data_IF_003967888935
#
_entry.id   IF_003967888935
#
_cell.length_a   1.000
_cell.length_b   1.000
_cell.length_c   1.000
_cell.angle_alpha   90.00
_cell.angle_beta   90.00
_cell.angle_gamma   90.00
#
_symmetry.space_group_name_H-M   'P 1'
#
loop_
_entity.id
_entity.type
_entity.pdbx_description
1 polymer ?
#
# COMPACT_ATOMS: atom_id res chain seq x y z
N UNK A 1 76.31 -6.31 15.34
CA UNK A 1 75.18 -6.69 15.71
C UNK A 1 73.81 -5.98 15.69
N UNK A 2 72.97 -5.48 14.64
CA UNK A 2 71.52 -5.03 14.97
C UNK A 2 70.58 -5.23 15.72
N UNK A 3 70.00 -4.03 16.31
CA UNK A 3 68.77 -3.95 16.78
C UNK A 3 67.92 -4.99 18.39
N UNK A 4 66.85 -4.34 18.72
CA UNK A 4 65.51 -3.72 18.23
C UNK A 4 64.87 -2.81 19.15
N UNK A 5 64.62 -1.54 19.23
CA UNK A 5 63.84 -0.95 20.07
C UNK A 5 62.72 -1.56 21.04
N UNK A 6 62.69 -0.66 21.72
CA UNK A 6 61.65 -0.33 22.77
C UNK A 6 59.95 -1.00 22.23
N UNK A 7 59.60 -1.96 22.64
CA UNK A 7 57.93 -2.44 22.60
C UNK A 7 57.18 -1.10 23.26
N UNK A 8 56.46 -0.33 22.38
CA UNK A 8 55.40 0.79 22.74
C UNK A 8 54.27 -0.33 22.60
N UNK A 9 53.24 -0.13 23.67
CA UNK A 9 52.34 -0.54 23.93
C UNK A 9 51.33 -0.55 22.75
N UNK A 10 51.43 -0.99 21.64
CA UNK A 10 50.00 -0.65 20.79
C UNK A 10 48.27 -1.49 20.88
N UNK A 11 47.97 -0.51 21.19
CA UNK A 11 46.50 -0.58 20.97
C UNK A 11 45.70 -1.58 21.74
N UNK A 12 45.51 -0.78 22.79
CA UNK A 12 44.20 -1.65 23.87
C UNK A 12 42.98 -1.12 22.82
N UNK A 13 42.12 -1.40 21.79
CA UNK A 13 40.99 -1.24 20.62
C UNK A 13 40.04 -1.15 22.25
N UNK A 14 39.81 0.14 22.53
CA UNK A 14 38.45 0.88 22.79
C UNK A 14 37.42 -0.18 21.79
N UNK A 15 36.42 -0.59 22.63
CA UNK A 15 35.45 -1.39 21.04
C UNK A 15 34.16 -0.50 21.95
N UNK A 16 34.40 0.84 21.33
CA UNK A 16 33.25 1.63 20.45
C UNK A 16 32.19 0.83 20.57
N UNK A 17 31.33 0.74 20.81
CA UNK A 17 29.85 0.41 20.78
C UNK A 17 29.84 1.70 19.47
N UNK A 18 30.31 1.30 18.27
CA UNK A 18 30.08 2.19 17.22
C UNK A 18 28.63 2.70 17.01
N UNK A 19 28.71 3.87 17.45
CA UNK A 19 26.97 4.49 17.93
C UNK A 19 26.54 4.88 15.95
N UNK A 20 25.88 3.56 15.38
CA UNK A 20 25.42 3.92 14.31
C UNK A 20 25.51 5.73 13.86
N UNK A 21 26.49 5.38 12.73
CA UNK A 21 26.38 7.24 12.40
C UNK A 21 24.95 7.95 12.47
N UNK A 22 24.45 8.90 12.85
CA UNK A 22 23.22 9.90 12.90
C UNK A 22 22.31 9.36 11.06
N UNK A 23 22.94 10.02 10.53
CA UNK A 23 22.56 9.14 9.32
C UNK A 23 21.50 7.48 9.03
N UNK A 24 22.02 6.65 9.45
CA UNK A 24 21.90 5.87 9.67
C UNK A 24 20.48 5.18 10.56
N UNK A 25 20.66 6.58 11.46
CA UNK A 25 19.45 6.07 12.70
C UNK A 25 18.31 6.99 11.53
N UNK A 26 18.57 7.67 11.28
CA UNK A 26 17.22 8.70 10.92
C UNK A 26 16.58 7.85 9.43
N UNK A 27 17.42 7.29 8.71
CA UNK A 27 17.00 5.98 7.97
C UNK A 27 16.01 5.12 8.20
N UNK A 28 16.55 4.70 9.35
CA UNK A 28 16.07 3.14 10.36
C UNK A 28 14.29 3.80 11.15
N UNK A 29 14.62 4.93 11.15
CA UNK A 29 13.23 5.79 11.80
C UNK A 29 12.13 5.81 10.85
N UNK A 30 12.59 6.35 9.85
CA UNK A 30 12.07 6.91 8.12
C UNK A 30 11.48 5.53 8.22
N UNK A 31 12.29 4.22 8.09
CA UNK A 31 11.37 3.01 7.76
C UNK A 31 10.51 2.37 8.56
N UNK A 32 11.17 2.30 10.03
CA UNK A 32 9.53 2.50 10.68
C UNK A 32 8.61 2.54 11.23
N UNK A 33 8.65 4.28 10.69
CA UNK A 33 7.27 5.47 10.45
C UNK A 33 6.32 4.68 9.72
N UNK A 34 7.62 5.07 8.15
CA UNK A 34 6.97 4.09 6.98
C UNK A 34 6.00 2.84 7.06
N UNK A 35 6.49 1.65 7.91
CA UNK A 35 5.93 0.40 8.09
C UNK A 35 4.50 0.90 8.97
N UNK A 36 4.66 1.38 10.50
CA UNK A 36 3.85 1.82 10.87
C UNK A 36 2.75 2.09 10.59
N UNK A 37 2.88 2.98 9.22
CA UNK A 37 1.80 3.51 8.60
C UNK A 37 1.25 2.63 7.64
N UNK A 38 2.24 1.45 7.07
CA UNK A 38 1.66 0.71 6.39
C UNK A 38 0.95 -0.74 6.59
N UNK A 39 1.30 -0.93 8.12
CA UNK A 39 0.29 -1.64 8.71
C UNK A 39 -1.02 -1.86 9.04
N UNK A 40 -1.62 -0.64 9.28
CA UNK A 40 -2.96 -0.78 9.52
C UNK A 40 -4.08 -1.51 7.85
N UNK A 41 -3.66 -0.80 6.95
CA UNK A 41 -3.72 -0.43 5.50
C UNK A 41 -4.06 -2.40 4.99
N UNK A 42 -2.34 -2.58 5.51
CA UNK A 42 -2.64 -4.34 5.26
C UNK A 42 -3.48 -5.09 5.75
N UNK A 43 -4.12 -4.88 7.12
CA UNK A 43 -5.08 -5.60 7.97
C UNK A 43 -6.19 -5.07 7.44
N UNK A 44 -6.74 -4.41 7.13
CA UNK A 44 -7.91 -3.77 6.41
C UNK A 44 -8.22 -4.53 4.81
N UNK A 45 -6.76 -4.70 4.15
CA UNK A 45 -6.94 -5.21 2.60
C UNK A 45 -7.33 -6.87 3.35
N UNK A 46 -6.72 -7.55 4.17
CA UNK A 46 -6.99 -8.88 4.86
C UNK A 46 -8.41 -9.02 5.41
N UNK A 47 -8.99 -8.13 5.47
CA UNK A 47 -10.12 -8.14 6.65
C UNK A 47 -11.08 -8.32 5.37
N UNK A 48 -11.02 -6.85 4.17
CA UNK A 48 -12.23 -7.06 3.44
C UNK A 48 -12.44 -8.50 2.31
N UNK A 49 -11.38 -8.74 1.97
CA UNK A 49 -11.18 -10.07 1.82
C UNK A 49 -11.92 -10.91 1.92
N UNK A 50 -11.77 -11.43 3.63
CA UNK A 50 -12.37 -12.41 4.01
C UNK A 50 -13.85 -12.18 4.31
N UNK A 51 -13.95 -11.10 4.63
CA UNK A 51 -15.48 -10.53 4.52
C UNK A 51 -16.35 -11.20 3.28
N UNK A 52 -16.13 -10.66 1.95
CA UNK A 52 -16.24 -10.88 0.71
C UNK A 52 -16.50 -12.39 0.69
N UNK A 53 -15.38 -12.88 1.18
CA UNK A 53 -15.84 -14.44 1.09
C UNK A 53 -16.49 -15.14 1.86
N UNK A 54 -16.96 -14.62 3.05
CA UNK A 54 -17.87 -14.92 4.01
C UNK A 54 -19.24 -14.76 3.70
N UNK A 55 -19.35 -13.46 2.70
CA UNK A 55 -20.50 -12.90 2.72
C UNK A 55 -21.22 -13.88 1.45
N UNK A 56 -20.46 -14.51 0.70
CA UNK A 56 -20.39 -15.10 -0.45
C UNK A 56 -20.79 -16.26 -0.33
N UNK A 57 -20.42 -17.44 0.86
CA UNK A 57 -20.65 -18.73 1.27
C UNK A 57 -21.96 -18.31 2.30
N UNK A 58 -22.39 -17.32 2.78
CA UNK A 58 -23.43 -17.02 3.86
C UNK A 58 -24.64 -17.02 2.83
N UNK A 59 -24.53 -16.53 1.42
CA UNK A 59 -25.69 -16.16 1.05
C UNK A 59 -25.89 -17.64 0.12
N UNK A 60 -24.71 -18.34 -0.34
CA UNK A 60 -24.69 -19.61 -0.77
C UNK A 60 -25.45 -20.63 -0.10
N UNK A 61 -25.25 -20.52 1.23
CA UNK A 61 -25.91 -21.05 2.74
C UNK A 61 -27.12 -20.55 2.30
N UNK A 62 -27.50 -19.69 2.22
CA UNK A 62 -29.03 -19.48 2.46
C UNK A 62 -29.89 -19.50 1.20
N UNK A 63 -29.34 -20.17 0.12
CA UNK A 63 -29.77 -20.02 -1.51
C UNK A 63 -29.94 -18.63 -1.74
N UNK A 64 -29.40 -17.89 -1.46
CA UNK A 64 -28.62 -16.15 -2.19
C UNK A 64 -27.94 -15.93 -2.99
N UNK A 65 -28.09 -14.83 -3.60
CA UNK A 65 -27.08 -14.42 -3.97
C UNK A 65 -25.93 -13.56 -3.98
N UNK A 66 -24.76 -13.16 -3.72
CA UNK A 66 -24.07 -12.06 -3.26
C UNK A 66 -23.58 -11.13 -4.45
N UNK A 67 -23.33 -10.37 -4.28
CA UNK A 67 -23.00 -8.98 -5.31
C UNK A 67 -22.10 -8.25 -5.09
N UNK A 68 -20.30 -8.36 -5.49
CA UNK A 68 -19.20 -8.42 -5.21
C UNK A 68 -19.54 -6.39 -4.94
N UNK A 69 -18.31 -5.28 -4.70
CA UNK A 69 -19.07 -4.42 -4.71
C UNK A 69 -17.85 -3.74 -6.07
N UNK A 70 -18.77 -2.69 -7.04
CA UNK A 70 -17.82 -2.23 -8.20
C UNK A 70 -16.41 -1.77 -7.86
N UNK A 71 -15.43 -2.35 -8.22
CA UNK A 71 -14.14 -0.84 -8.20
C UNK A 71 -13.97 0.07 -8.91
N UNK A 72 -13.24 1.15 -7.07
CA UNK A 72 -13.74 2.59 -7.60
C UNK A 72 -12.31 3.25 -8.72
N UNK A 73 -11.68 2.45 -8.57
CA UNK A 73 -10.56 2.85 -9.40
C UNK A 73 -9.73 2.10 -10.48
N UNK A 74 -9.20 3.35 -12.02
CA UNK A 74 -8.69 2.38 -12.91
C UNK A 74 -7.50 2.91 -13.04
N UNK A 75 -6.52 2.10 -13.20
CA UNK A 75 -4.83 2.13 -13.83
C UNK A 75 -4.92 2.67 -15.20
N UNK A 76 -4.87 3.74 -15.88
CA UNK A 76 -4.94 3.99 -17.37
C UNK A 76 -3.28 3.86 -17.99
N UNK A 77 -3.19 3.33 -18.54
CA UNK A 77 -1.62 3.34 -18.92
C UNK A 77 -1.53 3.40 -20.41
N UNK A 78 -0.77 4.51 -20.83
CA UNK A 78 -0.84 4.61 -22.34
C UNK A 78 -0.18 3.93 -23.35
N UNK A 79 0.06 3.25 -24.03
CA UNK A 79 0.50 2.09 -24.81
C UNK A 79 1.21 2.47 -25.69
N UNK A 80 0.89 3.70 -26.42
CA UNK A 80 1.58 4.26 -27.50
C UNK A 80 2.15 5.53 -27.05
N UNK A 81 4.03 5.29 -27.72
CA UNK A 81 5.22 6.09 -26.79
C UNK A 81 5.24 7.18 -28.37
N UNK A 82 5.21 8.03 -27.01
CA UNK A 82 5.67 9.80 -27.48
C UNK A 82 6.65 9.71 -26.25
N UNK A 83 7.76 10.28 -26.20
CA UNK A 83 8.50 11.12 -25.48
C UNK A 83 8.15 12.52 -25.23
N UNK A 84 6.96 12.71 -24.32
CA UNK A 84 7.03 14.56 -23.92
C UNK A 84 6.22 14.27 -22.55
N UNK A 85 7.19 14.69 -21.35
CA UNK A 85 6.91 14.56 -19.55
C UNK A 85 5.57 14.60 -19.61
N UNK A 86 5.14 13.88 -18.67
CA UNK A 86 3.32 13.31 -17.84
C UNK A 86 3.31 14.41 -16.89
N UNK A 87 2.79 15.61 -16.92
CA UNK A 87 2.21 16.28 -15.82
C UNK A 87 0.57 15.68 -15.98
N UNK A 88 0.44 15.32 -14.56
CA UNK A 88 -1.01 14.32 -14.45
C UNK A 88 -2.30 15.53 -14.21
N UNK A 89 -3.22 15.25 -15.23
CA UNK A 89 -4.29 15.73 -14.83
C UNK A 89 -5.26 14.62 -14.77
N UNK A 90 -5.73 15.19 -13.47
CA UNK A 90 -6.94 14.81 -12.74
C UNK A 90 -8.46 15.88 -13.49
N UNK A 91 -9.49 14.64 -13.68
CA UNK A 91 -10.57 15.47 -14.08
C UNK A 91 -11.45 14.74 -12.81
N UNK A 92 -12.08 15.41 -11.95
CA UNK A 92 -12.73 15.25 -11.25
C UNK A 92 -14.01 15.68 -11.90
N UNK A 93 -15.43 14.91 -12.59
CA UNK A 93 -16.08 15.34 -12.59
C UNK A 93 -17.10 13.73 -13.12
N UNK A 94 -17.72 13.34 -12.00
CA UNK A 94 -18.94 14.04 -11.62
C UNK A 94 -20.49 13.77 -12.79
N UNK A 95 -20.66 12.52 -12.93
CA UNK A 95 -22.07 12.11 -13.06
C UNK A 95 -22.55 10.70 -13.06
N UNK A 96 -22.06 9.95 -11.27
CA UNK A 96 -22.34 8.88 -11.59
C UNK A 96 -23.47 8.65 -10.73
N UNK A 97 -24.98 9.44 -10.91
CA UNK A 97 -26.23 9.83 -10.57
C UNK A 97 -27.49 9.33 -11.17
N UNK A 98 -27.28 7.97 -12.11
CA UNK A 98 -28.66 7.89 -13.24
C UNK A 98 -28.99 6.38 -13.40
N UNK A 99 -28.28 5.42 -12.13
CA UNK A 99 -28.86 4.12 -11.85
C UNK A 99 -30.35 4.40 -11.80
N UNK A 100 -30.88 5.00 -10.48
CA UNK A 100 -32.24 4.83 -9.73
C UNK A 100 -33.13 5.52 -10.87
N UNK A 101 -32.97 5.52 -11.75
CA UNK A 101 -33.85 6.17 -12.89
C UNK A 101 -34.12 5.15 -13.82
N UNK A 102 -33.67 4.01 -13.77
CA UNK A 102 -33.19 3.00 -14.63
C UNK A 102 -34.28 1.96 -13.90
N UNK A 103 -33.87 1.91 -12.24
CA UNK A 103 -34.14 1.39 -10.92
C UNK A 103 -36.20 1.13 -11.39
N UNK A 104 -36.20 2.47 -10.92
CA UNK A 104 -37.64 3.20 -10.90
C UNK A 104 -38.53 2.90 -12.13
N UNK A 105 -37.87 3.17 -13.54
CA UNK A 105 -38.68 3.10 -15.37
C UNK A 105 -38.92 1.48 -15.07
N UNK A 106 -38.44 0.34 -14.71
CA UNK A 106 -38.85 -0.86 -14.47
C UNK A 106 -39.84 -1.66 -13.36
N UNK A 107 -39.63 -0.79 -11.93
CA UNK A 107 -40.81 -0.71 -11.27
C UNK A 107 -42.11 -0.49 -11.64
N UNK A 108 -42.29 1.11 -12.71
CA UNK A 108 -43.28 1.54 -13.30
C UNK A 108 -44.12 0.72 -14.47
N UNK A 109 -43.14 -0.26 -14.87
CA UNK A 109 -43.54 -1.32 -16.20
C UNK A 109 -43.79 -2.99 -14.93
N UNK A 110 -43.61 -2.81 -14.21
CA UNK A 110 -43.92 -4.30 -13.55
C UNK A 110 -45.03 -4.06 -12.59
N UNK A 111 -45.31 -2.89 -12.47
CA UNK A 111 -46.93 -2.84 -11.62
C UNK A 111 -47.85 -2.12 -12.61
#
# INVERSE_FOLDING_TARGET
>A
MASFLAGTMEGAEEKEKKVPAMPEILKKKQKNFTELKIKPYHKEDKQIYRTEIQMARMARKASNFYVPTEPKLALVIRNRGEMKKRAMHFVEAGDAGNREDHINRLNRRMN
#
